data_IF_215939740904
#
_entry.id   IF_215939740904
#
_cell.length_a   1.000
_cell.length_b   1.000
_cell.length_c   1.000
_cell.angle_alpha   90.00
_cell.angle_beta   90.00
_cell.angle_gamma   90.00
#
_symmetry.space_group_name_H-M   'P 1'
#
loop_
_entity.id
_entity.type
_entity.pdbx_description
1 polymer ?
#
# COMPACT_ATOMS: atom_id res chain seq x y z
N UNK A 1 0.33 19.26 -12.19
CA UNK A 1 0.62 19.56 -10.11
C UNK A 1 1.92 19.12 -9.70
N UNK A 2 2.79 20.02 -9.22
CA UNK A 2 3.87 19.52 -8.72
C UNK A 2 4.71 18.47 -8.26
N UNK A 3 5.56 17.50 -8.87
CA UNK A 3 5.85 16.73 -8.49
C UNK A 3 6.39 16.05 -7.14
N UNK A 4 7.01 17.50 -6.81
CA UNK A 4 7.16 17.26 -5.19
C UNK A 4 6.18 16.61 -4.26
N UNK A 5 4.80 16.73 -4.31
CA UNK A 5 3.56 16.62 -3.23
C UNK A 5 3.39 15.79 -3.60
N UNK A 6 3.77 14.33 -5.06
CA UNK A 6 3.56 12.69 -5.19
C UNK A 6 4.69 12.17 -4.81
N UNK A 7 6.14 12.25 -4.82
CA UNK A 7 7.05 11.54 -3.65
C UNK A 7 6.80 12.06 -2.17
N UNK A 8 6.24 12.80 -1.60
CA UNK A 8 6.07 13.38 0.26
C UNK A 8 4.75 12.25 0.15
N UNK A 9 3.86 11.87 -0.46
CA UNK A 9 2.66 10.73 -0.32
C UNK A 9 2.89 9.45 -0.16
N UNK A 10 3.78 9.25 -1.58
CA UNK A 10 4.48 8.19 -1.37
C UNK A 10 5.34 7.82 -0.28
N UNK A 11 6.28 8.64 0.28
CA UNK A 11 7.37 8.49 1.38
C UNK A 11 6.16 8.13 2.60
N UNK A 12 5.42 9.17 2.66
CA UNK A 12 4.61 8.88 4.32
C UNK A 12 3.87 7.16 3.89
N UNK A 13 3.32 6.91 2.78
CA UNK A 13 2.74 5.64 3.00
C UNK A 13 3.29 4.33 2.20
N UNK A 14 4.86 4.83 1.99
CA UNK A 14 5.85 3.74 2.33
C UNK A 14 6.33 3.96 3.80
N UNK A 15 6.50 4.60 4.47
CA UNK A 15 6.72 4.85 5.74
C UNK A 15 5.56 4.12 6.75
N UNK A 16 4.37 4.20 6.13
CA UNK A 16 3.52 3.55 7.02
C UNK A 16 3.20 2.13 7.00
N UNK A 17 3.44 1.74 5.55
CA UNK A 17 3.89 0.00 5.70
C UNK A 17 4.61 -0.27 5.96
N UNK A 18 5.56 -0.06 6.11
CA UNK A 18 7.26 -0.29 6.74
C UNK A 18 6.89 -0.15 8.25
N UNK A 19 6.17 0.65 8.92
CA UNK A 19 5.97 1.04 10.14
C UNK A 19 5.18 -0.11 10.71
N UNK A 20 3.93 -0.66 9.80
CA UNK A 20 2.79 -1.53 9.74
C UNK A 20 3.77 -2.89 9.64
N UNK A 21 4.45 -3.45 8.91
CA UNK A 21 5.30 -4.48 8.48
C UNK A 21 6.36 -5.08 10.01
N UNK A 22 6.69 -4.03 10.58
CA UNK A 22 7.66 -3.64 11.93
C UNK A 22 7.36 -4.25 12.78
N UNK A 23 5.56 -3.95 13.24
CA UNK A 23 5.36 -3.80 14.38
C UNK A 23 4.77 -5.37 14.66
N UNK A 24 4.69 -6.62 13.90
CA UNK A 24 4.32 -7.40 14.01
C UNK A 24 5.58 -8.61 14.05
N UNK A 25 6.70 -8.58 13.72
CA UNK A 25 7.88 -8.85 14.29
C UNK A 25 8.24 -9.42 15.83
N UNK A 26 8.18 -8.14 16.39
CA UNK A 26 8.50 -8.01 17.65
C UNK A 26 7.54 -9.36 18.56
N UNK A 27 6.39 -9.55 18.16
CA UNK A 27 5.40 -10.67 19.40
C UNK A 27 4.85 -11.79 17.80
N UNK A 28 6.08 -13.30 18.60
CA UNK A 28 5.73 -14.16 17.63
C UNK A 28 4.44 -15.04 18.13
N UNK A 29 3.77 -14.81 19.32
CA UNK A 29 2.50 -15.44 19.46
C UNK A 29 1.02 -15.49 18.76
N UNK A 30 1.00 -14.79 17.54
CA UNK A 30 -0.32 -14.99 16.55
C UNK A 30 0.26 -14.67 15.53
N UNK A 31 0.67 -15.46 14.69
CA UNK A 31 1.31 -15.09 13.07
C UNK A 31 -0.10 -14.87 12.06
N UNK A 32 -0.34 -16.07 11.86
CA UNK A 32 -1.94 -16.17 11.15
C UNK A 32 -3.07 -15.22 10.89
N UNK A 33 -3.23 -14.83 12.37
CA UNK A 33 -4.34 -13.90 12.68
C UNK A 33 -3.81 -12.66 11.83
N UNK A 34 -2.73 -11.84 12.34
CA UNK A 34 -2.03 -10.92 11.86
C UNK A 34 -1.81 -10.57 10.52
N UNK A 35 -1.14 -11.89 9.44
CA UNK A 35 -1.26 -12.03 8.24
C UNK A 35 -2.57 -11.32 7.74
N UNK A 36 -3.73 -12.37 7.94
CA UNK A 36 -4.99 -12.36 7.49
C UNK A 36 -5.32 -10.51 7.62
N UNK A 37 -5.32 -9.72 9.08
CA UNK A 37 -5.36 -8.29 9.13
C UNK A 37 -4.41 -7.57 8.38
N UNK A 38 -2.97 -7.81 8.24
CA UNK A 38 -2.14 -7.29 6.98
C UNK A 38 -2.39 -7.31 5.82
N UNK A 39 -3.11 -8.25 4.82
CA UNK A 39 -4.16 -8.32 4.16
C UNK A 39 -5.07 -7.57 3.60
N UNK A 40 -6.06 -7.65 4.93
CA UNK A 40 -7.19 -6.53 4.90
C UNK A 40 -6.85 -5.33 5.00
N UNK A 41 -5.63 -5.52 5.81
CA UNK A 41 -5.08 -3.20 5.50
C UNK A 41 -4.56 -3.12 4.42
N UNK A 42 -3.84 -3.87 3.63
CA UNK A 42 -3.72 -3.95 2.17
C UNK A 42 -4.67 -3.48 1.14
N UNK A 43 -5.85 -4.36 1.00
CA UNK A 43 -7.35 -3.66 0.40
C UNK A 43 -7.73 -2.72 0.80
N UNK A 44 -7.77 -2.35 1.85
CA UNK A 44 -8.03 -1.12 2.55
C UNK A 44 -7.03 0.29 1.76
N UNK A 45 -6.25 -0.07 2.24
CA UNK A 45 -5.00 0.84 1.67
C UNK A 45 -5.17 0.76 -0.28
N UNK A 46 -5.32 -0.15 -0.84
CA UNK A 46 -5.54 -0.03 -2.12
C UNK A 46 -7.11 0.62 -2.40
N UNK A 47 -7.91 0.49 -1.66
CA UNK A 47 -9.07 1.00 -2.01
C UNK A 47 -8.96 2.40 -1.70
N UNK A 48 -8.24 3.00 -0.32
CA UNK A 48 -8.09 4.53 -0.51
C UNK A 48 -7.19 4.69 -1.43
N UNK A 49 -6.15 4.31 -1.96
CA UNK A 49 -5.24 5.00 -3.15
C UNK A 49 -6.73 5.16 -4.26
N UNK A 50 -7.28 4.27 -4.43
CA UNK A 50 -8.22 4.26 -5.54
C UNK A 50 -9.58 5.80 -5.73
N UNK A 51 -10.11 6.01 -4.37
CA UNK A 51 -10.44 6.87 -3.92
C UNK A 51 -9.56 8.07 -4.10
N UNK A 52 -8.78 8.30 -3.04
CA UNK A 52 -7.59 9.42 -3.03
C UNK A 52 -6.78 10.11 -3.92
N UNK A 53 -6.55 8.70 -4.62
CA UNK A 53 -4.92 8.72 -5.64
C UNK A 53 -5.72 9.93 -6.94
N UNK A 54 -6.82 9.68 -7.33
CA UNK A 54 -7.07 10.99 -8.19
C UNK A 54 -7.12 11.86 -7.52
N UNK A 55 -7.09 12.51 -6.57
CA UNK A 55 -6.55 13.54 -5.98
C UNK A 55 -4.96 14.05 -6.20
N UNK A 56 -4.15 13.11 -6.12
CA UNK A 56 -2.86 13.55 -6.14
C UNK A 56 -1.90 12.63 -7.47
N UNK A 57 -2.90 12.02 -8.52
CA UNK A 57 -2.23 11.00 -10.16
C UNK A 57 -1.63 9.80 -9.24
N UNK A 58 -1.85 9.59 -8.23
CA UNK A 58 -1.36 8.34 -7.80
C UNK A 58 -2.65 7.39 -7.82
N UNK A 59 -4.26 7.31 -8.90
CA UNK A 59 -4.88 6.59 -8.71
C UNK A 59 -4.67 5.13 -9.24
N UNK A 60 -4.62 4.34 -8.45
CA UNK A 60 -4.28 2.92 -8.70
C UNK A 60 -5.68 2.30 -9.15
N UNK A 61 -5.76 1.83 -10.49
CA UNK A 61 -7.45 1.51 -10.63
C UNK A 61 -7.51 -0.17 -9.64
N UNK A 62 -8.80 -0.27 -9.62
CA UNK A 62 -8.95 -1.82 -8.88
C UNK A 62 -9.31 -2.71 -10.12
N UNK A 63 -8.16 -3.25 -10.73
CA UNK A 63 -8.36 -4.49 -11.17
C UNK A 63 -7.63 -5.38 -10.33
N UNK A 64 -7.84 -6.51 -11.55
CA UNK A 64 -7.80 -7.91 -10.86
C UNK A 64 -6.27 -8.21 -9.91
N UNK A 65 -5.05 -7.80 -11.04
CA UNK A 65 -4.01 -7.47 -10.36
C UNK A 65 -3.67 -6.97 -9.05
N UNK A 66 -4.68 -5.67 -9.20
CA UNK A 66 -4.08 -4.97 -7.99
C UNK A 66 -4.77 -5.43 -6.33
N UNK A 67 -5.36 -5.96 -6.96
CA UNK A 67 -6.39 -6.92 -5.63
C UNK A 67 -5.66 -8.39 -5.39
N UNK A 68 -5.10 -8.88 -6.20
CA UNK A 68 -4.58 -10.11 -5.87
C UNK A 68 -3.13 -9.67 -4.68
N UNK A 69 -2.63 -8.56 -5.56
CA UNK A 69 -0.98 -8.55 -5.80
C UNK A 69 -1.28 -7.79 -3.77
N UNK A 70 -2.58 -6.79 -3.97
CA UNK A 70 -2.74 -5.97 -2.32
C UNK A 70 -3.18 -7.28 -1.10
N UNK A 71 -3.32 -8.32 -1.68
CA UNK A 71 -3.96 -9.43 -1.29
C UNK A 71 -2.84 -10.28 -0.31
N UNK A 72 -1.84 -10.84 -1.61
CA UNK A 72 -0.80 -11.45 -1.20
C UNK A 72 0.47 -10.74 -0.57
N UNK A 73 0.47 -9.68 -0.96
CA UNK A 73 1.68 -8.63 -0.33
C UNK A 73 0.86 -8.05 0.74
N UNK A 74 -0.37 -7.78 0.87
CA UNK A 74 -0.89 -6.65 2.26
C UNK A 74 0.07 -5.05 1.46
N UNK A 75 -0.07 -3.87 2.38
CA UNK A 75 0.52 -2.81 2.55
C UNK A 75 1.43 -3.01 1.76
N UNK A 76 2.66 -3.74 1.39
CA UNK A 76 3.76 -3.39 0.93
C UNK A 76 3.81 -3.41 -0.35
N UNK A 77 2.43 -4.14 -1.00
CA UNK A 77 2.32 -4.63 -2.34
C UNK A 77 1.72 -3.96 -2.47
N UNK A 78 0.79 -2.82 -1.82
CA UNK A 78 0.06 -1.46 -2.71
C UNK A 78 1.20 -0.54 -2.79
N UNK A 79 2.31 -0.17 -1.84
CA UNK A 79 2.93 0.94 -2.19
C UNK A 79 4.15 0.75 -2.95
N UNK A 80 4.54 -0.71 -3.31
CA UNK A 80 5.25 -1.06 -4.62
C UNK A 80 4.59 -0.72 -5.92
N UNK A 81 3.30 -0.72 -6.22
CA UNK A 81 2.62 -0.98 -6.99
C UNK A 81 2.36 0.63 -7.18
N UNK A 82 2.70 1.40 -6.15
CA UNK A 82 2.54 3.05 -6.42
C UNK A 82 3.81 3.50 -6.35
N UNK A 83 4.54 3.03 -6.25
CA UNK A 83 6.08 3.07 -6.51
C UNK A 83 6.52 2.77 -7.89
N UNK A 84 5.99 1.58 -8.85
CA UNK A 84 5.81 1.40 -9.96
C UNK A 84 5.64 2.35 -11.42
N UNK A 85 4.21 2.86 -10.35
CA UNK A 85 3.29 3.86 -11.56
C UNK A 85 4.02 5.22 -11.39
N UNK A 86 4.94 5.82 -10.41
CA UNK A 86 6.20 7.21 -10.69
C UNK A 86 6.95 6.53 -11.53
N UNK A 87 7.63 5.34 -11.51
CA UNK A 87 8.55 5.15 -12.08
C UNK A 87 8.09 5.17 -13.82
N UNK A 88 7.51 3.83 -14.13
CA UNK A 88 6.68 4.16 -15.52
C UNK A 88 6.00 4.65 -16.12
N UNK A 89 5.33 6.01 -15.67
CA UNK A 89 4.45 6.69 -15.69
C UNK A 89 4.37 8.28 -15.72
#
# INVERSE_FOLDING_TARGET
MNANYEILFISILALFAAALLLRPMIKRGKTILKLVLFSGMGLCLLIFLNIFGNYFNMYLPLNYFTILTSLALGCPGVVMLGVLKIIFV
#
